data_IF_393232147064
#
_entry.id   IF_393232147064
#
_cell.length_a   1.000
_cell.length_b   1.000
_cell.length_c   1.000
_cell.angle_alpha   90.00
_cell.angle_beta   90.00
_cell.angle_gamma   90.00
#
_symmetry.space_group_name_H-M   'P 1'
#
loop_
_entity.id
_entity.type
_entity.pdbx_description
1 polymer ?
#
# COMPACT_ATOMS: atom_id res chain seq x y z
N UNK A 1 -8.12 -25.65 19.90
CA UNK A 1 -7.63 -24.26 21.31
C UNK A 1 -8.58 -23.79 21.97
N UNK A 2 -8.76 -23.74 23.16
CA UNK A 2 -10.02 -23.53 23.92
C UNK A 2 -10.51 -21.88 24.07
N UNK A 3 -11.17 -21.51 23.55
CA UNK A 3 -11.59 -19.97 23.49
C UNK A 3 -10.67 -18.93 24.46
N UNK A 4 -10.16 -19.43 25.75
CA UNK A 4 -9.88 -19.16 27.06
C UNK A 4 -8.63 -18.74 26.44
N UNK A 5 -7.75 -19.79 26.12
CA UNK A 5 -6.11 -19.80 25.75
C UNK A 5 -6.09 -18.91 24.44
N UNK A 6 -7.26 -18.01 23.45
CA UNK A 6 -6.95 -17.31 22.84
C UNK A 6 -6.95 -15.83 22.89
N UNK A 7 -8.08 -15.85 24.44
CA UNK A 7 -8.41 -14.28 24.27
C UNK A 7 -7.00 -13.84 25.60
N UNK A 8 -6.63 -14.74 26.10
CA UNK A 8 -4.78 -14.38 26.76
C UNK A 8 -3.76 -13.88 26.15
N UNK A 9 -3.79 -14.98 24.70
CA UNK A 9 -2.75 -14.24 23.66
C UNK A 9 -3.05 -12.97 23.28
N UNK A 10 -4.07 -12.43 23.00
CA UNK A 10 -4.64 -11.50 22.29
C UNK A 10 -4.80 -10.30 23.39
N UNK A 11 -4.74 -10.60 24.79
CA UNK A 11 -4.27 -9.67 25.89
C UNK A 11 -2.67 -9.52 25.95
N UNK A 12 -2.27 -10.61 25.74
CA UNK A 12 -0.60 -10.47 25.60
C UNK A 12 -0.02 -9.42 25.01
N UNK A 13 -0.59 -9.52 23.44
CA UNK A 13 0.02 -8.56 22.06
C UNK A 13 -0.36 -7.40 22.39
N UNK A 14 -1.96 -7.14 22.87
CA UNK A 14 -2.44 -5.57 22.99
C UNK A 14 -1.69 -5.23 24.31
N UNK A 15 -0.91 -5.77 25.47
CA UNK A 15 -0.09 -4.71 26.21
C UNK A 15 1.07 -5.26 25.83
N UNK A 16 1.97 -5.10 24.71
CA UNK A 16 3.00 -5.36 24.70
C UNK A 16 3.81 -3.77 24.06
N UNK A 17 4.42 -3.20 24.68
CA UNK A 17 4.85 -1.73 24.16
C UNK A 17 5.52 -1.68 22.89
N UNK A 18 6.54 -2.78 22.77
CA UNK A 18 7.33 -2.53 21.17
C UNK A 18 6.24 -2.86 19.88
N UNK A 19 4.52 -3.97 20.28
CA UNK A 19 4.23 -4.18 19.03
C UNK A 19 3.52 -2.39 19.15
N UNK A 20 2.92 -1.94 19.93
CA UNK A 20 2.23 -0.49 19.97
C UNK A 20 3.35 0.20 19.29
N UNK A 21 4.61 0.57 19.65
CA UNK A 21 5.23 1.18 19.08
C UNK A 21 5.66 0.74 17.82
N UNK A 22 5.24 -0.03 17.14
CA UNK A 22 5.51 -0.33 15.87
C UNK A 22 4.02 0.28 14.87
N UNK A 23 3.12 -0.33 15.38
CA UNK A 23 1.83 0.47 15.14
C UNK A 23 1.55 1.98 14.69
N UNK A 24 2.55 2.54 15.77
CA UNK A 24 2.57 3.97 15.39
C UNK A 24 2.72 4.69 14.99
N UNK A 25 4.49 3.95 14.98
CA UNK A 25 5.45 4.21 13.80
C UNK A 25 5.23 4.34 12.34
N UNK A 26 4.27 2.86 11.95
CA UNK A 26 3.63 2.71 10.61
C UNK A 26 2.46 4.15 10.23
N UNK A 27 1.88 4.26 11.34
CA UNK A 27 0.79 5.56 10.96
C UNK A 27 1.68 6.74 11.01
N UNK A 28 2.67 7.23 11.73
CA UNK A 28 2.85 8.19 11.36
C UNK A 28 3.98 8.28 10.01
N UNK A 29 4.92 7.74 9.70
CA UNK A 29 5.37 7.53 8.44
C UNK A 29 4.10 7.12 7.46
N UNK A 30 3.14 6.51 7.17
CA UNK A 30 2.00 6.73 6.38
C UNK A 30 1.66 8.06 6.17
N UNK A 31 1.23 8.94 7.52
CA UNK A 31 0.36 10.35 7.17
C UNK A 31 1.79 11.20 6.45
N UNK A 32 2.94 10.98 7.13
CA UNK A 32 3.79 12.19 6.18
C UNK A 32 4.30 11.74 4.58
N UNK A 33 4.36 9.87 4.46
CA UNK A 33 4.20 9.75 3.10
C UNK A 33 2.51 10.55 2.49
N UNK A 34 1.65 10.37 2.92
CA UNK A 34 0.34 10.73 2.28
C UNK A 34 0.31 12.04 1.83
N UNK A 35 0.97 13.25 3.18
CA UNK A 35 1.35 14.54 2.80
C UNK A 35 2.26 14.62 1.54
N UNK A 36 3.64 14.43 1.92
CA UNK A 36 4.41 14.28 0.32
C UNK A 36 3.66 14.19 -0.92
N UNK A 37 3.34 12.91 -0.59
CA UNK A 37 2.70 12.45 -2.29
C UNK A 37 1.63 13.22 -2.59
N UNK A 38 0.72 14.00 -1.86
CA UNK A 38 -0.61 14.83 -2.25
C UNK A 38 0.39 16.43 -2.57
N UNK A 39 1.24 16.66 -1.54
CA UNK A 39 2.50 18.06 -1.75
C UNK A 39 2.67 17.55 -3.69
N UNK A 40 3.31 16.73 -3.72
CA UNK A 40 3.65 16.64 -5.28
C UNK A 40 2.73 16.33 -6.38
N UNK A 41 1.94 15.78 -5.82
CA UNK A 41 0.12 15.52 -6.95
C UNK A 41 -0.02 17.24 -7.13
N UNK A 42 -0.26 18.15 -6.31
CA UNK A 42 -0.81 19.23 -6.54
C UNK A 42 0.49 20.06 -7.33
N UNK A 43 1.78 19.77 -7.06
CA UNK A 43 3.09 20.47 -7.96
C UNK A 43 3.01 19.60 -9.34
N UNK A 44 2.50 19.83 -10.88
CA UNK A 44 2.20 19.20 -11.53
C UNK A 44 3.77 19.78 -12.57
N UNK A 45 4.90 20.68 -11.78
CA UNK A 45 6.24 20.53 -12.80
C UNK A 45 7.14 19.49 -12.93
N UNK A 46 7.25 18.54 -11.88
CA UNK A 46 8.02 17.35 -12.36
C UNK A 46 7.53 16.54 -13.22
N UNK A 47 5.93 16.17 -12.98
CA UNK A 47 5.68 14.96 -14.04
C UNK A 47 5.87 16.21 -15.49
N UNK A 48 5.88 16.97 -15.57
CA UNK A 48 5.83 17.34 -17.48
C UNK A 48 6.85 17.32 -17.64
N UNK A 49 7.79 16.40 -17.16
CA UNK A 49 9.33 16.66 -17.54
C UNK A 49 9.84 15.14 -17.91
N UNK A 50 9.08 14.46 -17.51
CA UNK A 50 8.84 13.28 -17.74
C UNK A 50 8.03 12.37 -19.29
N UNK A 51 8.48 11.55 -19.73
CA UNK A 51 7.83 10.49 -20.87
C UNK A 51 7.20 10.45 -20.56
N UNK A 52 5.56 10.11 -21.43
CA UNK A 52 4.65 9.68 -21.48
C UNK A 52 4.53 8.24 -20.58
N UNK A 53 4.87 7.51 -21.04
CA UNK A 53 5.17 5.92 -20.14
C UNK A 53 5.50 6.42 -19.10
N UNK A 54 6.88 6.61 -18.43
CA UNK A 54 7.31 7.02 -17.07
C UNK A 54 6.18 7.94 -16.46
N UNK A 55 5.79 8.89 -16.86
CA UNK A 55 4.94 9.52 -15.93
C UNK A 55 2.80 9.04 -15.65
N UNK A 56 2.81 7.84 -16.54
CA UNK A 56 1.49 7.24 -16.93
C UNK A 56 1.87 6.31 -15.28
N UNK A 57 3.27 5.68 -15.01
CA UNK A 57 3.33 4.61 -14.03
C UNK A 57 3.66 5.18 -13.02
N UNK A 58 4.43 6.64 -13.15
CA UNK A 58 4.77 6.93 -11.93
C UNK A 58 3.06 7.53 -11.06
N UNK A 59 2.37 7.95 -11.92
CA UNK A 59 1.02 8.53 -11.49
C UNK A 59 0.33 7.27 -10.97
N UNK A 60 0.06 5.91 -11.38
CA UNK A 60 -0.43 4.83 -10.78
C UNK A 60 0.55 4.43 -9.75
N UNK A 61 1.67 4.52 -9.23
CA UNK A 61 2.60 4.40 -8.16
C UNK A 61 2.01 5.47 -7.22
N UNK A 62 2.33 6.66 -7.23
CA UNK A 62 1.66 7.59 -6.70
C UNK A 62 0.56 7.17 -6.00
N UNK A 63 -0.60 6.63 -6.55
CA UNK A 63 -2.05 6.66 -6.24
C UNK A 63 -1.83 5.73 -5.62
N UNK A 64 -1.32 4.67 -5.84
CA UNK A 64 -0.87 2.88 -4.94
C UNK A 64 -0.72 3.37 -3.64
N UNK A 65 0.21 4.34 -3.50
CA UNK A 65 0.69 4.70 -1.97
C UNK A 65 -0.19 5.83 -1.38
N UNK A 66 -0.92 6.42 -1.60
CA UNK A 66 -1.73 7.30 -1.39
C UNK A 66 -2.67 6.29 -0.86
N UNK A 67 -3.37 5.08 -1.33
CA UNK A 67 -4.27 4.07 -0.72
C UNK A 67 -3.63 3.21 0.12
N UNK A 68 -2.48 2.86 -0.24
CA UNK A 68 -1.81 2.12 0.98
C UNK A 68 -2.49 2.97 2.52
N UNK A 69 -1.52 4.05 2.22
CA UNK A 69 -1.56 4.95 3.55
C UNK A 69 -2.52 5.32 3.89
N UNK A 70 -3.98 5.07 3.44
CA UNK A 70 -4.96 5.82 3.66
C UNK A 70 -5.49 3.98 4.71
N UNK A 71 -5.03 3.35 3.91
CA UNK A 71 -5.29 1.92 4.43
C UNK A 71 -4.90 1.33 5.59
N UNK A 72 -3.54 1.86 6.04
CA UNK A 72 -3.06 1.56 6.99
C UNK A 72 -3.24 2.62 8.01
N UNK A 73 -3.69 3.78 7.97
CA UNK A 73 -3.61 4.42 8.83
C UNK A 73 -4.46 4.19 9.32
N UNK A 74 -6.02 3.57 8.60
CA UNK A 74 -7.13 3.07 9.33
C UNK A 74 -7.34 1.95 10.02
N UNK A 75 -6.38 0.72 9.41
CA UNK A 75 -6.31 -0.48 10.01
C UNK A 75 -5.39 -0.61 11.57
N UNK A 76 -4.60 0.58 11.61
CA UNK A 76 -3.67 0.35 12.81
C UNK A 76 -4.58 1.55 13.66
N UNK A 77 -4.69 2.49 13.46
CA UNK A 77 -5.81 3.18 14.04
C UNK A 77 -7.13 2.78 14.95
N UNK A 78 -7.53 1.73 13.88
CA UNK A 78 -8.75 0.53 14.40
C UNK A 78 -7.86 -0.42 15.47
N UNK A 79 -7.13 -0.83 15.38
CA UNK A 79 -6.19 -2.03 16.04
C UNK A 79 -5.82 -1.47 17.29
N UNK A 80 -4.97 0.04 17.40
CA UNK A 80 -4.99 0.84 18.71
C UNK A 80 -6.10 1.67 19.43
N UNK A 81 -7.26 1.62 19.03
CA UNK A 81 -8.83 2.09 19.41
C UNK A 81 -9.05 0.82 19.87
N UNK A 82 -8.88 -0.41 19.13
CA UNK A 82 -9.14 -1.20 20.26
C UNK A 82 -8.67 -2.05 21.13
N UNK A 83 -7.36 -1.71 21.20
CA UNK A 83 -6.57 -2.06 21.93
C UNK A 83 -6.37 -0.96 23.27
N UNK A 84 -7.27 0.10 23.41
CA UNK A 84 -7.15 1.15 24.33
C UNK A 84 -8.20 0.80 24.94
N UNK A 85 -9.27 0.44 24.25
CA UNK A 85 -10.74 0.36 24.70
C UNK A 85 -11.32 -1.25 24.93
N UNK A 86 -10.36 -2.01 24.74
CA UNK A 86 -11.42 -3.57 25.73
C UNK A 86 -11.69 -3.47 27.21
N UNK A 87 -12.54 -4.05 27.13
CA UNK A 87 -13.09 -4.11 28.57
C UNK A 87 -13.07 -5.49 29.20
N UNK A 88 -12.96 -6.64 28.04
CA UNK A 88 -12.97 -8.23 28.54
C UNK A 88 -11.56 -8.49 27.09
N UNK A 89 -11.03 -9.80 27.93
CA UNK A 89 -9.90 -10.14 27.56
C UNK A 89 -10.41 -10.43 26.23
N UNK A 90 -11.39 -11.00 26.15
CA UNK A 90 -12.01 -11.61 24.80
C UNK A 90 -12.88 -10.75 23.32
N UNK A 91 -13.56 -9.36 23.99
CA UNK A 91 -13.15 -8.23 22.72
C UNK A 91 -12.15 -7.86 22.02
N UNK A 92 -10.95 -8.59 22.36
CA UNK A 92 -9.77 -8.25 21.59
C UNK A 92 -9.81 -8.89 20.09
N UNK A 93 -10.59 -10.26 20.04
CA UNK A 93 -10.73 -11.18 19.42
C UNK A 93 -11.96 -10.46 18.35
N UNK A 94 -10.87 -10.58 16.89
CA UNK A 94 -11.76 -9.83 16.02
C UNK A 94 -12.14 -11.10 14.98
N UNK A 95 -13.75 -11.14 14.59
CA UNK A 95 -14.33 -11.68 13.71
C UNK A 95 -13.46 -11.87 12.19
N UNK A 96 -13.29 -13.04 11.44
CA UNK A 96 -12.35 -13.06 10.56
C UNK A 96 -12.67 -12.37 9.43
N UNK A 97 -14.73 -12.02 9.38
CA UNK A 97 -14.78 -11.08 8.15
C UNK A 97 -14.20 -9.60 8.18
N UNK A 98 -14.37 -9.04 9.22
CA UNK A 98 -13.94 -7.52 10.06
C UNK A 98 -12.37 -7.78 9.49
N UNK A 99 -11.51 -8.71 10.05
CA UNK A 99 -9.65 -8.71 9.70
C UNK A 99 -9.99 -8.49 8.57
N UNK A 100 -10.19 -9.72 7.75
CA UNK A 100 -10.23 -10.05 5.73
C UNK A 100 -10.64 -8.07 5.56
N UNK A 101 -11.66 -7.69 6.05
CA UNK A 101 -12.06 -6.03 5.66
C UNK A 101 -10.79 -4.94 5.52
N UNK A 102 -10.15 -5.25 7.11
CA UNK A 102 -9.23 -4.09 7.28
C UNK A 102 -7.91 -4.49 6.86
N UNK A 103 -7.82 -5.72 6.80
CA UNK A 103 -5.69 -6.54 6.03
C UNK A 103 -5.91 -6.55 4.47
N UNK A 104 -7.13 -6.65 3.97
CA UNK A 104 -7.27 -7.21 2.21
C UNK A 104 -6.58 -5.86 1.69
N UNK A 105 -7.50 -4.47 1.81
CA UNK A 105 -6.95 -3.60 1.45
C UNK A 105 -5.32 -3.18 1.52
N UNK A 106 -4.46 -3.28 2.18
CA UNK A 106 -3.36 -3.26 2.92
C UNK A 106 -2.65 -4.04 2.39
N UNK A 107 -2.79 -5.47 2.40
CA UNK A 107 -2.55 -6.08 1.17
C UNK A 107 -2.33 -5.97 0.20
N UNK A 108 -2.98 -5.51 -0.85
CA UNK A 108 -3.27 -5.40 -2.71
C UNK A 108 -2.12 -3.83 -2.76
N UNK A 109 -2.60 -3.13 -1.72
CA UNK A 109 -1.80 -1.92 -2.10
C UNK A 109 -0.28 -2.18 -1.97
N UNK A 110 -0.05 -2.73 -1.33
CA UNK A 110 1.61 -3.12 -0.66
C UNK A 110 1.98 -3.95 -1.81
N UNK A 111 1.46 -4.82 -2.36
CA UNK A 111 1.91 -5.99 -3.51
C UNK A 111 1.92 -4.90 -5.35
N UNK A 112 1.04 -3.90 -5.32
CA UNK A 112 0.67 -3.13 -6.08
C UNK A 112 1.74 -1.77 -5.65
N UNK A 113 1.89 -1.42 -4.94
CA UNK A 113 3.41 -0.53 -5.10
C UNK A 113 4.61 -1.22 -5.16
N UNK A 114 4.32 -2.70 -5.08
CA UNK A 114 6.06 -3.83 -5.50
C UNK A 114 6.13 -3.59 -7.11
N UNK A 115 5.11 -4.07 -8.15
CA UNK A 115 4.40 -4.17 -8.89
C UNK A 115 4.84 -3.08 -9.99
N UNK A 116 4.15 -1.91 -9.37
CA UNK A 116 4.35 -0.81 -9.96
C UNK A 116 5.99 -0.03 -9.87
N UNK A 117 6.88 -0.14 -9.18
CA UNK A 117 8.16 0.00 -9.23
C UNK A 117 9.34 -0.92 -9.67
N UNK A 118 8.32 -2.45 -9.93
CA UNK A 118 8.96 -3.61 -10.96
C UNK A 118 8.66 -2.72 -12.23
N UNK A 119 7.70 -2.55 -13.14
CA UNK A 119 7.29 -1.90 -14.16
C UNK A 119 7.61 -0.82 -14.49
N UNK A 120 8.14 -0.21 -13.20
CA UNK A 120 9.14 1.39 -13.47
C UNK A 120 10.49 0.89 -14.54
N UNK A 121 11.17 -0.14 -13.61
CA UNK A 121 12.78 -0.67 -13.69
C UNK A 121 12.38 -1.12 -14.97
N UNK A 122 11.39 -1.58 -15.26
CA UNK A 122 11.75 -2.33 -16.48
C UNK A 122 11.41 -1.30 -18.08
N UNK A 123 10.51 -0.09 -17.56
CA UNK A 123 10.52 1.24 -18.61
C UNK A 123 11.54 1.82 -18.63
N UNK A 124 12.01 1.84 -17.75
CA UNK A 124 14.01 2.76 -17.35
C UNK A 124 14.64 1.60 -18.19
N UNK A 125 14.77 0.39 -18.16
CA UNK A 125 15.56 -0.25 -18.76
C UNK A 125 15.27 -0.52 -20.46
N UNK A 126 14.16 -0.22 -20.80
CA UNK A 126 13.61 -0.12 -22.43
C UNK A 126 14.21 1.37 -22.99
N UNK A 127 13.60 2.35 -21.89
CA UNK A 127 14.44 3.54 -22.35
C UNK A 127 16.04 3.66 -22.65
N UNK A 128 16.44 3.48 -21.50
CA UNK A 128 18.04 3.46 -22.09
C UNK A 128 18.66 2.64 -22.83
N UNK A 129 18.17 1.08 -23.30
CA UNK A 129 18.55 0.38 -24.54
C UNK A 129 18.29 0.80 -25.58
N UNK A 130 16.64 1.32 -26.15
CA UNK A 130 16.04 2.20 -26.86
C UNK A 130 16.17 3.80 -27.01
N UNK A 131 16.71 4.30 -26.65
CA UNK A 131 16.91 5.70 -26.63
C UNK A 131 16.67 6.84 -27.32
N UNK A 132 16.92 6.12 -29.02
CA UNK A 132 16.83 6.98 -29.93
C UNK A 132 15.46 6.81 -30.82
N UNK A 133 15.16 5.27 -30.25
CA UNK A 133 13.58 5.75 -30.86
C UNK A 133 12.68 5.65 -29.63
N UNK A 134 12.77 5.96 -28.21
CA UNK A 134 12.11 5.88 -27.35
C UNK A 134 11.30 7.10 -27.13
N UNK A 135 12.10 8.54 -27.27
CA UNK A 135 11.44 9.54 -27.52
C UNK A 135 10.45 9.46 -28.67
N UNK A 136 10.56 9.23 -29.32
CA UNK A 136 9.91 8.90 -30.63
C UNK A 136 8.03 8.10 -30.22
N UNK A 137 8.26 7.03 -29.42
CA UNK A 137 7.52 6.02 -29.35
C UNK A 137 6.34 7.01 -28.61
N UNK A 138 4.81 6.54 -28.90
CA UNK A 138 3.94 6.88 -28.27
C UNK A 138 3.57 6.37 -26.26
N UNK A 139 2.72 6.77 -25.78
CA UNK A 139 2.43 5.97 -24.64
C UNK A 139 2.02 4.63 -24.17
N UNK A 140 1.83 4.01 -25.35
CA UNK A 140 1.67 2.35 -25.26
C UNK A 140 2.21 1.68 -24.25
N UNK A 141 3.51 1.46 -24.44
CA UNK A 141 4.38 0.83 -23.20
C UNK A 141 3.73 1.49 -21.77
N UNK A 142 3.51 2.47 -21.58
CA UNK A 142 2.98 3.00 -20.31
C UNK A 142 1.84 2.35 -19.80
N UNK A 143 1.07 2.84 -20.95
CA UNK A 143 -0.34 1.25 -20.33
C UNK A 143 -0.29 0.01 -20.56
N UNK A 144 0.11 -0.66 -21.32
CA UNK A 144 0.05 -1.99 -21.35
C UNK A 144 1.27 -2.36 -20.33
N UNK A 145 1.99 -1.91 -19.72
CA UNK A 145 2.83 -1.89 -18.21
C UNK A 145 1.56 -1.60 -17.28
N UNK A 146 1.08 -0.57 -16.98
CA UNK A 146 -0.14 -0.52 -16.11
C UNK A 146 -1.65 -1.41 -16.26
N UNK A 147 -1.32 -2.09 -17.12
CA UNK A 147 -2.48 -3.06 -17.41
C UNK A 147 -2.27 -4.73 -16.85
N UNK A 148 -1.03 -4.39 -17.34
CA UNK A 148 -0.09 -5.79 -16.62
C UNK A 148 0.09 -5.35 -15.25
N UNK A 149 0.06 -4.44 -14.70
CA UNK A 149 0.13 -4.35 -13.44
C UNK A 149 -1.16 -4.79 -12.90
N UNK A 150 -2.14 -3.89 -13.36
CA UNK A 150 -3.90 -4.32 -12.81
C UNK A 150 -3.94 -5.48 -12.76
N UNK A 151 -3.51 -6.47 -14.01
CA UNK A 151 -3.94 -7.88 -14.30
C UNK A 151 -3.64 -9.11 -13.31
N UNK A 152 -2.15 -8.14 -12.09
CA UNK A 152 -1.70 -9.04 -11.03
C UNK A 152 -2.67 -8.54 -9.92
N UNK A 153 -3.63 -8.00 -9.95
CA UNK A 153 -4.69 -7.70 -9.00
C UNK A 153 -6.00 -8.81 -9.05
N UNK A 154 -5.93 -9.80 -10.13
CA UNK A 154 -7.05 -10.46 -10.90
C UNK A 154 -6.20 -11.66 -9.98
N UNK A 155 -5.19 -11.69 -10.68
CA UNK A 155 -4.42 -13.11 -10.07
C UNK A 155 -4.09 -13.54 -8.80
N UNK A 156 -4.33 -12.62 -7.54
CA UNK A 156 -4.32 -12.41 -6.48
C UNK A 156 -5.77 -12.93 -6.02
N UNK A 157 -6.41 -12.65 -6.73
CA UNK A 157 -7.95 -13.16 -6.01
C UNK A 157 -8.19 -14.65 -5.64
N UNK A 158 -7.07 -15.34 -5.81
CA UNK A 158 -7.64 -16.78 -5.49
C UNK A 158 -5.90 -17.51 -4.72
N UNK A 159 -6.36 -17.38 -3.41
CA UNK A 159 -5.75 -18.17 -2.62
C UNK A 159 -6.33 -18.16 -1.00
#
# INVERSE_FOLDING_TARGET
MNNTSLCDAAVYIAEDYLFKSVLLSRIILSVIAVVLILALLCNQGPYLEYHKNARILLLSHHFSVLLQGVATIALHSADLLKFSSYEEPCDLLTSGTRCQLLRYPVTITYYTTIWTQFMMAIERVVATRLFHTYERTGALLGYTLALLQAGTFISLKWR
#
